data_IF_977663893965
#
_entry.id   IF_977663893965
#
_cell.length_a   1.000
_cell.length_b   1.000
_cell.length_c   1.000
_cell.angle_alpha   90.00
_cell.angle_beta   90.00
_cell.angle_gamma   90.00
#
_symmetry.space_group_name_H-M   'P 1'
#
loop_
_entity.id
_entity.type
_entity.pdbx_description
1 polymer ?
#
# COMPACT_ATOMS: atom_id res chain seq x y z
N UNK A 1 21.85 17.93 0.53
CA UNK A 1 20.28 17.86 -0.43
C UNK A 1 19.56 16.66 -0.53
N UNK A 2 20.59 15.36 0.07
CA UNK A 2 20.27 13.89 -0.36
C UNK A 2 19.53 13.53 0.60
N UNK A 3 19.56 14.04 2.02
CA UNK A 3 19.19 14.07 3.02
C UNK A 3 17.56 14.63 3.39
N UNK A 4 17.39 15.60 2.59
CA UNK A 4 16.05 16.56 2.45
C UNK A 4 15.58 15.88 1.99
N UNK A 5 15.61 15.34 0.71
CA UNK A 5 14.92 14.47 -0.44
C UNK A 5 14.81 13.48 0.34
N UNK A 6 15.26 12.35 0.89
CA UNK A 6 15.34 11.19 2.19
C UNK A 6 13.87 10.86 3.15
N UNK A 7 14.18 12.42 3.81
CA UNK A 7 13.28 12.48 5.10
C UNK A 7 11.68 13.08 4.00
N UNK A 8 11.81 13.74 3.13
CA UNK A 8 10.41 14.27 2.68
C UNK A 8 9.73 12.74 1.61
N UNK A 9 11.01 12.09 1.20
CA UNK A 9 10.04 11.22 0.39
C UNK A 9 9.42 9.84 1.68
N UNK A 10 10.32 10.03 2.95
CA UNK A 10 9.78 9.19 4.11
C UNK A 10 8.76 9.37 3.96
N UNK A 11 8.40 10.90 4.82
CA UNK A 11 6.66 10.99 5.39
C UNK A 11 6.11 11.16 4.18
N UNK A 12 6.25 11.16 2.85
CA UNK A 12 5.34 10.75 1.87
C UNK A 12 4.79 9.11 1.68
N UNK A 13 5.98 8.73 1.98
CA UNK A 13 5.40 6.69 1.80
C UNK A 13 4.60 6.78 3.40
N UNK A 14 4.94 7.36 4.50
CA UNK A 14 4.06 7.14 5.83
C UNK A 14 2.74 7.71 5.63
N UNK A 15 2.78 8.98 5.16
CA UNK A 15 1.67 9.15 4.56
C UNK A 15 0.49 8.55 4.26
N UNK A 16 0.66 7.65 2.58
CA UNK A 16 0.30 7.57 1.67
C UNK A 16 0.30 5.67 2.14
N UNK A 17 0.68 5.32 3.10
CA UNK A 17 0.59 3.87 4.36
C UNK A 17 -0.35 4.36 4.71
N UNK A 18 -0.95 5.39 5.75
CA UNK A 18 -1.83 5.34 6.38
C UNK A 18 -3.03 5.96 5.50
N UNK A 19 -2.98 6.41 4.85
CA UNK A 19 -3.83 6.48 3.49
C UNK A 19 -4.50 5.83 3.56
N UNK A 20 -3.77 4.58 2.39
CA UNK A 20 -4.33 3.50 2.04
C UNK A 20 -5.16 2.56 3.10
N UNK A 21 -4.65 1.75 4.14
CA UNK A 21 -5.04 1.64 5.31
C UNK A 21 -6.67 2.44 5.52
N UNK A 22 -6.93 3.30 5.61
CA UNK A 22 -8.06 4.27 5.80
C UNK A 22 -8.89 3.47 4.12
N UNK A 23 -8.34 4.31 2.81
CA UNK A 23 -9.49 3.99 1.93
C UNK A 23 -9.43 2.48 1.65
N UNK A 24 -8.77 1.20 1.78
CA UNK A 24 -9.12 0.12 1.88
C UNK A 24 -9.41 -0.29 2.72
N UNK A 25 -10.79 -0.22 2.98
CA UNK A 25 -11.64 -0.94 4.15
C UNK A 25 -12.55 -2.30 3.41
N UNK A 26 -12.34 -3.58 4.08
CA UNK A 26 -12.87 -4.69 4.20
C UNK A 26 -14.21 -4.83 3.19
N UNK A 27 -14.65 -4.03 3.56
CA UNK A 27 -16.13 -3.83 2.78
C UNK A 27 -16.13 -2.96 1.37
N UNK A 28 -14.59 -3.02 0.95
CA UNK A 28 -14.82 -2.64 -0.51
C UNK A 28 -16.11 -3.18 -1.70
N UNK A 29 -16.93 -3.07 -1.53
CA UNK A 29 -18.41 -3.88 -2.83
C UNK A 29 -18.21 -3.16 -3.73
N UNK A 30 -17.41 -2.64 -4.37
CA UNK A 30 -16.99 -2.90 -5.84
C UNK A 30 -15.91 -2.59 -6.20
N UNK A 31 -15.19 -3.76 -6.18
CA UNK A 31 -13.81 -3.86 -6.85
C UNK A 31 -13.75 -3.94 -8.38
N UNK A 32 -13.94 -2.87 -9.31
CA UNK A 32 -13.38 -2.81 -10.45
C UNK A 32 -11.66 -2.85 -10.47
N UNK A 33 -11.06 -2.84 -11.97
CA UNK A 33 -10.30 -3.08 -12.33
C UNK A 33 -9.47 -1.71 -11.99
N UNK A 34 -9.97 -0.70 -12.24
CA UNK A 34 -9.48 1.06 -12.06
C UNK A 34 -9.19 1.23 -10.65
N UNK A 35 -10.64 0.46 -9.99
CA UNK A 35 -9.97 0.86 -8.56
C UNK A 35 -8.77 -0.14 -7.73
N UNK A 36 -8.85 -1.44 -7.95
CA UNK A 36 -7.56 -2.24 -8.15
C UNK A 36 -6.61 -1.73 -8.09
N UNK A 37 -6.23 -0.62 -9.22
CA UNK A 37 -5.12 -0.50 -9.76
C UNK A 37 -5.08 0.51 -9.29
N UNK A 38 -5.50 1.44 -9.20
CA UNK A 38 -5.51 3.07 -8.63
C UNK A 38 -5.08 3.14 -7.32
N UNK A 39 -6.01 2.55 -6.48
CA UNK A 39 -6.72 2.73 -4.99
C UNK A 39 -6.04 1.89 -3.85
N UNK A 40 -5.54 0.09 -4.38
CA UNK A 40 -5.24 -0.39 -3.94
C UNK A 40 -3.59 -0.96 -4.43
N UNK A 41 -3.40 -1.13 -5.74
CA UNK A 41 -1.76 -1.63 -6.28
C UNK A 41 -0.73 -0.26 -6.45
N UNK A 42 -1.03 0.32 -7.09
CA UNK A 42 -0.48 1.35 -7.39
C UNK A 42 0.50 2.19 -5.87
N UNK A 43 -0.41 2.55 -4.80
CA UNK A 43 -0.04 2.98 -3.47
C UNK A 43 0.79 2.35 -3.28
N UNK A 44 0.15 0.57 -2.79
CA UNK A 44 0.56 -0.32 -1.76
C UNK A 44 2.18 -0.77 -2.25
N UNK A 45 2.55 -1.04 -3.59
CA UNK A 45 3.34 -1.20 -4.39
C UNK A 45 4.62 0.16 -3.84
N UNK A 46 4.28 1.74 -4.35
CA UNK A 46 4.78 2.05 -3.38
C UNK A 46 5.62 2.15 -2.19
N UNK A 47 4.84 2.11 -1.62
CA UNK A 47 5.20 2.66 0.37
C UNK A 47 5.83 1.17 0.01
N UNK A 48 5.40 -0.23 -0.30
CA UNK A 48 6.45 -1.33 0.11
C UNK A 48 7.96 -1.51 -0.41
N UNK A 49 8.20 -1.30 -1.60
CA UNK A 49 9.05 -0.78 -2.23
C UNK A 49 9.92 0.20 -1.67
N UNK A 50 9.55 1.39 -1.05
CA UNK A 50 10.25 2.60 -0.22
C UNK A 50 10.71 1.98 1.12
N UNK A 51 9.64 1.47 2.07
CA UNK A 51 10.20 0.62 3.15
C UNK A 51 10.87 -0.47 2.85
N UNK A 52 11.22 -1.09 1.67
CA UNK A 52 12.07 -2.75 1.81
C UNK A 52 13.25 -1.61 1.28
N UNK A 53 13.52 -0.76 0.63
CA UNK A 53 14.63 -0.30 0.45
C UNK A 53 15.74 0.72 1.54
N UNK A 54 14.43 0.96 2.11
CA UNK A 54 15.19 2.01 3.14
C UNK A 54 15.49 1.34 4.99
N UNK A 55 14.54 0.33 5.23
CA UNK A 55 14.77 -0.18 6.14
C UNK A 55 15.43 -1.55 6.43
N UNK A 56 15.68 -1.99 5.23
CA UNK A 56 16.24 -3.40 5.44
C UNK A 56 15.63 -4.71 6.23
N UNK A 57 14.49 -4.33 6.73
CA UNK A 57 13.73 -5.52 7.33
C UNK A 57 12.41 -4.99 7.37
N UNK A 58 11.30 -5.71 6.83
CA UNK A 58 10.00 -5.22 6.78
C UNK A 58 9.34 -4.94 8.09
N UNK A 59 8.79 -4.26 8.55
CA UNK A 59 7.94 -3.51 9.47
C UNK A 59 7.00 -4.89 9.70
N UNK A 60 6.64 -4.65 10.81
CA UNK A 60 5.75 -5.68 10.88
C UNK A 60 4.10 -5.39 10.80
N UNK A 61 4.29 -4.06 10.72
CA UNK A 61 2.87 -2.83 9.93
C UNK A 61 2.86 -3.44 8.45
N UNK A 62 3.97 -3.70 7.79
CA UNK A 62 4.17 -4.11 5.95
C UNK A 62 3.55 -5.30 6.11
N UNK A 63 3.84 -6.52 6.65
CA UNK A 63 3.37 -7.67 6.80
C UNK A 63 1.64 -7.67 7.26
N UNK A 64 1.12 -7.17 7.41
CA UNK A 64 -0.62 -6.50 7.52
C UNK A 64 -1.25 -6.24 6.55
N UNK A 65 -0.35 -4.67 5.74
CA UNK A 65 -0.37 -4.33 4.82
C UNK A 65 -0.83 -5.39 3.42
N UNK A 66 0.19 -6.14 3.40
CA UNK A 66 0.30 -6.94 2.44
C UNK A 66 -1.10 -8.25 2.36
N UNK A 67 -0.58 -9.02 3.47
CA UNK A 67 -1.79 -9.42 4.10
C UNK A 67 -3.44 -8.69 3.15
N UNK A 68 -3.50 -7.69 3.77
CA UNK A 68 -4.85 -6.38 3.25
C UNK A 68 -5.15 -6.80 1.62
N UNK A 69 -3.76 -6.30 1.43
CA UNK A 69 -3.33 -6.26 0.07
C UNK A 69 -4.24 -7.57 -0.90
N UNK A 70 -3.41 -8.46 -0.37
CA UNK A 70 -3.40 -10.00 -1.22
C UNK A 70 -5.04 -10.86 -1.05
N UNK A 71 -6.10 -10.35 0.25
CA UNK A 71 -6.88 -10.50 0.71
C UNK A 71 -7.99 -10.07 -0.32
N UNK A 72 -8.08 -8.38 -0.98
CA UNK A 72 -8.67 -7.72 -1.95
C UNK A 72 -8.19 -8.05 -3.26
N UNK A 73 -7.50 -8.00 -3.52
CA UNK A 73 -6.98 -8.88 -4.60
C UNK A 73 -7.33 -10.23 -5.31
N UNK A 74 -7.42 -10.96 -4.05
CA UNK A 74 -7.93 -12.23 -3.96
C UNK A 74 -9.46 -12.25 -4.46
N UNK A 75 -10.34 -11.58 -3.64
CA UNK A 75 -11.35 -11.42 -3.48
C UNK A 75 -12.08 -10.59 -5.38
N UNK A 76 -11.23 -9.67 -5.48
CA UNK A 76 -11.60 -9.19 -6.78
C UNK A 76 -11.31 -10.24 -7.97
N UNK A 77 -10.20 -11.05 -7.90
CA UNK A 77 -10.31 -11.85 -8.84
C UNK A 77 -11.37 -13.34 -9.04
N UNK A 78 -11.93 -13.62 -7.63
CA UNK A 78 -13.15 -14.78 -7.14
C UNK A 78 -14.47 -13.67 -7.41
N UNK A 79 -14.46 -12.53 -7.87
CA UNK A 79 -15.79 -11.63 -8.17
C UNK A 79 -15.85 -11.24 -9.62
N UNK A 80 -14.94 -11.86 -10.61
CA UNK A 80 -14.72 -10.95 -11.74
C UNK A 80 -15.35 -12.71 -12.78
#
# INVERSE_FOLDING_TARGET
RVWRRYNMAKKVAMKLRREWDIQVSEDAEVLNCTWVSNTLLRPFLFFITYSSTLYQKPQVTDDKCMLKCFKILLKSINLA
#
